data_IF_160424195790
#
_entry.id   IF_160424195790
#
_cell.length_a   1.000
_cell.length_b   1.000
_cell.length_c   1.000
_cell.angle_alpha   90.00
_cell.angle_beta   90.00
_cell.angle_gamma   90.00
#
_symmetry.space_group_name_H-M   'P 1'
#
loop_
_entity.id
_entity.type
_entity.pdbx_description
1 polymer ?
#
# COMPACT_ATOMS: atom_id res chain seq x y z
N UNK A 1 8.10 -11.84 32.42
CA UNK A 1 8.10 -10.17 32.98
C UNK A 1 7.68 -10.09 34.41
N UNK A 2 7.67 -9.39 35.20
CA UNK A 2 6.89 -9.15 36.49
C UNK A 2 6.02 -7.78 35.64
N UNK A 3 5.59 -8.16 34.98
CA UNK A 3 4.00 -7.52 34.30
C UNK A 3 3.23 -8.46 33.50
N UNK A 4 3.13 -9.93 33.55
CA UNK A 4 2.44 -11.06 33.06
C UNK A 4 2.34 -10.75 31.30
N UNK A 5 3.90 -10.06 30.67
CA UNK A 5 3.71 -9.98 29.21
C UNK A 5 4.34 -10.88 28.91
N UNK A 6 3.98 -11.72 27.69
CA UNK A 6 4.83 -12.88 27.27
C UNK A 6 5.51 -12.56 26.25
N UNK A 7 5.59 -11.37 25.47
CA UNK A 7 6.13 -10.83 24.28
C UNK A 7 6.30 -9.69 24.64
N UNK A 8 7.27 -8.92 23.46
CA UNK A 8 7.38 -7.37 22.85
C UNK A 8 8.02 -7.59 21.49
N UNK A 9 6.94 -6.86 20.66
CA UNK A 9 7.65 -6.36 19.61
C UNK A 9 7.82 -5.51 19.01
N UNK A 10 8.43 -4.95 18.38
CA UNK A 10 9.48 -3.97 17.77
C UNK A 10 10.37 -4.22 16.37
N UNK A 11 11.08 -2.37 15.93
CA UNK A 11 10.70 -1.16 16.23
C UNK A 11 9.38 -0.80 16.29
N UNK A 12 8.94 0.10 17.16
CA UNK A 12 7.82 0.71 16.22
C UNK A 12 8.32 2.05 16.75
N UNK A 13 8.73 2.81 15.37
CA UNK A 13 8.66 4.48 15.86
C UNK A 13 7.73 5.27 15.94
N UNK A 14 8.21 6.64 16.23
CA UNK A 14 6.77 7.10 16.78
C UNK A 14 5.49 7.33 15.90
N UNK A 15 4.29 6.97 16.79
CA UNK A 15 3.07 7.01 15.89
C UNK A 15 2.66 5.57 16.26
N UNK A 16 1.83 5.44 15.33
CA UNK A 16 0.58 4.27 15.58
C UNK A 16 2.04 2.67 14.30
N UNK A 17 1.53 1.73 15.00
CA UNK A 17 2.41 0.84 14.86
C UNK A 17 1.69 0.22 13.47
N UNK A 18 0.42 0.88 13.14
CA UNK A 18 0.34 0.42 11.74
C UNK A 18 0.74 1.26 10.99
N UNK A 19 1.79 2.53 10.75
CA UNK A 19 2.32 3.10 10.20
C UNK A 19 3.51 3.34 10.00
N UNK A 20 4.24 2.66 11.00
CA UNK A 20 5.47 2.70 11.44
C UNK A 20 6.24 1.50 12.36
N UNK A 21 6.15 0.39 11.89
CA UNK A 21 6.89 -0.44 12.07
C UNK A 21 7.79 -1.61 11.39
N UNK A 22 8.89 -2.03 12.25
CA UNK A 22 9.72 -3.36 11.78
C UNK A 22 11.12 -2.52 11.49
N UNK A 23 12.07 -2.92 10.83
CA UNK A 23 13.08 -2.67 10.51
C UNK A 23 13.31 -3.22 9.56
N UNK A 24 14.63 -2.25 8.81
CA UNK A 24 15.15 -2.15 7.44
C UNK A 24 16.26 -3.20 7.56
N UNK A 25 16.80 -4.63 6.93
CA UNK A 25 17.49 -5.22 7.19
C UNK A 25 17.93 -5.68 6.04
N UNK A 26 17.29 -5.26 4.73
CA UNK A 26 17.98 -5.90 3.48
C UNK A 26 17.98 -4.99 2.07
N UNK A 27 18.30 -4.73 1.55
CA UNK A 27 17.84 -3.64 0.11
C UNK A 27 17.84 -1.87 0.24
N UNK A 28 18.90 -1.97 1.40
CA UNK A 28 19.66 -0.81 1.37
C UNK A 28 19.67 0.39 0.83
N UNK A 29 19.94 -0.49 -0.62
CA UNK A 29 20.53 0.34 -1.86
C UNK A 29 19.83 0.94 -2.82
N UNK A 30 17.99 0.43 -2.05
CA UNK A 30 16.99 1.02 -2.83
C UNK A 30 16.07 2.23 -2.17
N UNK A 31 15.74 3.22 -3.06
CA UNK A 31 15.18 4.32 -2.10
C UNK A 31 14.03 3.75 -1.58
N UNK A 32 13.73 3.81 0.07
CA UNK A 32 12.11 3.30 0.18
C UNK A 32 11.19 4.18 0.07
N UNK A 33 10.47 3.23 0.38
CA UNK A 33 8.81 3.96 0.08
C UNK A 33 8.26 4.33 0.87
N UNK A 34 7.03 5.60 -0.08
CA UNK A 34 6.64 6.15 1.24
C UNK A 34 6.43 5.51 2.64
N UNK A 35 6.42 5.94 4.57
CA UNK A 35 6.24 5.03 4.94
C UNK A 35 6.79 3.88 5.68
N UNK A 36 7.73 3.35 5.01
CA UNK A 36 8.98 1.86 5.37
C UNK A 36 9.96 2.88 5.97
N UNK A 37 10.11 1.81 7.04
CA UNK A 37 11.26 2.20 8.08
C UNK A 37 13.07 2.42 7.01
N UNK A 38 13.27 3.33 6.84
CA UNK A 38 15.13 3.61 6.82
C UNK A 38 15.94 3.94 7.55
N UNK A 39 16.58 2.69 8.47
CA UNK A 39 17.69 2.71 9.32
C UNK A 39 18.71 2.53 9.10
N UNK A 40 19.79 3.07 10.17
CA UNK A 40 21.08 2.64 9.83
C UNK A 40 21.42 0.97 9.78
N UNK A 41 22.68 0.16 8.65
CA UNK A 41 22.34 -1.08 8.77
C UNK A 41 22.51 -1.64 10.18
N UNK A 42 23.28 -0.93 10.89
CA UNK A 42 24.18 -1.40 12.18
C UNK A 42 22.62 -1.91 13.46
N UNK A 43 21.73 -1.61 13.28
CA UNK A 43 20.31 -1.80 13.88
C UNK A 43 19.96 -2.95 14.09
N UNK A 44 20.09 -3.65 13.54
CA UNK A 44 19.47 -5.08 13.62
C UNK A 44 21.07 -5.48 14.77
N UNK A 45 22.00 -5.54 14.91
CA UNK A 45 22.66 -6.30 15.41
C UNK A 45 22.27 -5.58 17.38
N UNK A 46 22.11 -4.31 16.95
CA UNK A 46 21.27 -3.48 18.27
C UNK A 46 20.69 -4.50 18.98
N UNK A 47 19.48 -4.52 17.97
CA UNK A 47 18.09 -5.27 18.46
C UNK A 47 18.66 -6.97 18.85
N UNK A 48 19.50 -7.43 18.05
CA UNK A 48 19.99 -8.87 18.66
C UNK A 48 20.32 -9.07 19.38
N UNK A 49 21.65 -8.19 19.89
CA UNK A 49 22.67 -8.15 20.89
C UNK A 49 21.67 -7.61 22.15
N UNK A 50 20.49 -6.89 22.26
CA UNK A 50 19.21 -7.11 23.04
C UNK A 50 18.71 -7.94 23.37
N UNK A 51 18.69 -9.20 23.11
CA UNK A 51 17.88 -10.32 22.71
C UNK A 51 16.81 -10.33 21.94
N UNK A 52 16.35 -9.12 21.17
CA UNK A 52 15.33 -9.62 19.94
C UNK A 52 15.85 -10.34 19.11
N UNK A 53 14.57 -11.72 18.33
CA UNK A 53 14.81 -12.08 17.79
C UNK A 53 14.22 -11.68 16.45
N UNK A 54 14.49 -12.14 14.95
CA UNK A 54 13.31 -12.14 13.61
C UNK A 54 11.97 -13.00 14.10
N UNK A 55 10.66 -12.09 14.37
CA UNK A 55 9.40 -13.05 14.59
C UNK A 55 8.96 -12.97 13.00
N UNK A 56 8.74 -11.39 12.46
CA UNK A 56 8.31 -11.97 10.63
C UNK A 56 9.12 -11.22 9.44
N UNK A 57 9.25 -11.07 8.68
CA UNK A 57 9.69 -11.08 7.38
C UNK A 57 8.33 -10.48 6.42
N UNK A 58 8.63 -9.35 6.13
CA UNK A 58 7.64 -8.18 5.05
C UNK A 58 9.17 -8.10 3.87
N UNK A 59 8.60 -8.87 3.00
CA UNK A 59 9.39 -8.26 1.38
C UNK A 59 8.70 -7.65 0.75
N UNK A 60 9.64 -6.14 -0.02
CA UNK A 60 8.91 -5.44 -0.50
C UNK A 60 9.81 -5.92 -2.11
N UNK A 61 9.00 -6.03 -3.05
CA UNK A 61 9.44 -6.60 -4.43
C UNK A 61 9.06 -5.63 -5.54
N UNK A 62 10.36 -4.95 -6.42
CA UNK A 62 9.97 -4.35 -7.47
C UNK A 62 9.68 -5.04 -8.79
N UNK A 63 8.35 -4.40 -9.84
CA UNK A 63 8.20 -5.49 -10.78
C UNK A 63 8.62 -4.27 -11.94
N UNK A 64 9.24 -4.67 -13.32
CA UNK A 64 9.14 -3.81 -14.50
C UNK A 64 8.24 -4.03 -14.98
N UNK A 65 7.01 -3.35 -15.35
CA UNK A 65 5.69 -3.85 -16.36
C UNK A 65 5.91 -3.47 -17.56
N UNK A 66 7.36 -3.21 -18.10
CA UNK A 66 7.57 -3.63 -19.40
C UNK A 66 8.12 -4.52 -20.14
N UNK A 67 8.53 -5.57 -19.01
CA UNK A 67 9.45 -6.91 -19.15
C UNK A 67 8.55 -8.20 -19.08
N UNK A 68 8.16 -8.28 -20.30
CA UNK A 68 8.10 -9.42 -20.35
C UNK A 68 6.91 -10.71 -20.66
N UNK A 69 7.60 -11.95 -20.77
CA UNK A 69 6.59 -13.33 -20.96
C UNK A 69 6.09 -13.33 -20.09
N UNK A 70 6.21 -13.38 -18.45
CA UNK A 70 5.04 -13.21 -17.59
C UNK A 70 4.16 -12.08 -17.79
N UNK A 71 4.20 -10.91 -18.06
CA UNK A 71 2.73 -10.50 -18.74
C UNK A 71 2.00 -11.02 -19.56
N UNK A 72 2.59 -12.00 -20.64
CA UNK A 72 1.93 -12.09 -21.74
C UNK A 72 1.05 -13.29 -20.89
N UNK A 73 2.04 -14.37 -19.78
CA UNK A 73 1.24 -15.29 -18.62
C UNK A 73 -0.47 -15.04 -18.22
N UNK A 74 0.10 -13.66 -17.84
CA UNK A 74 -1.43 -13.08 -16.84
C UNK A 74 -2.02 -12.45 -17.71
N UNK A 75 -1.89 -12.17 -18.68
CA UNK A 75 -3.25 -11.68 -20.04
C UNK A 75 -3.69 -13.09 -20.74
N UNK A 76 -2.75 -13.91 -21.18
CA UNK A 76 -3.69 -15.10 -21.11
C UNK A 76 -4.47 -15.78 -20.67
N UNK A 77 -4.17 -15.68 -18.67
CA UNK A 77 -5.09 -15.47 -17.85
C UNK A 77 -6.27 -15.36 -17.69
N UNK A 78 -6.18 -13.81 -17.90
CA UNK A 78 -7.19 -12.81 -17.48
C UNK A 78 -8.14 -12.94 -18.94
N UNK A 79 -7.92 -13.22 -19.89
CA UNK A 79 -9.07 -13.77 -21.29
C UNK A 79 -9.55 -14.78 -21.24
N UNK A 80 -9.31 -15.53 -20.23
CA UNK A 80 -10.38 -16.84 -19.60
C UNK A 80 -11.49 -16.38 -18.73
N UNK A 81 -11.25 -15.13 -18.19
CA UNK A 81 -12.83 -14.64 -17.29
C UNK A 81 -13.98 -14.37 -18.35
N UNK A 82 -15.00 -15.15 -18.00
CA UNK A 82 -16.26 -14.80 -18.81
C UNK A 82 -16.62 -13.47 -18.49
N UNK A 83 -17.64 -13.27 -19.00
CA UNK A 83 -18.44 -11.57 -18.97
C UNK A 83 -19.04 -11.47 -17.91
N UNK A 84 -19.06 -12.18 -16.88
CA UNK A 84 -19.53 -11.78 -15.33
C UNK A 84 -18.69 -11.52 -14.72
N UNK A 85 -17.10 -11.10 -14.95
CA UNK A 85 -16.12 -10.31 -14.61
C UNK A 85 -15.71 -9.28 -14.92
N UNK A 86 -15.78 -7.96 -14.78
CA UNK A 86 -15.18 -6.82 -15.09
C UNK A 86 -14.38 -6.30 -13.98
N UNK A 87 -13.33 -5.25 -15.06
CA UNK A 87 -12.49 -3.88 -13.69
C UNK A 87 -12.43 -3.17 -14.02
N UNK A 88 -12.76 -1.83 -12.80
CA UNK A 88 -12.66 -0.42 -13.45
C UNK A 88 -12.07 0.38 -12.56
N UNK A 89 -11.65 0.90 -13.10
CA UNK A 89 -11.30 2.33 -12.18
C UNK A 89 -11.83 2.97 -11.19
N UNK A 90 -11.20 3.66 -9.93
CA UNK A 90 -11.50 4.27 -9.24
C UNK A 90 -12.73 5.07 -9.88
N UNK A 91 -14.21 5.77 -9.30
CA UNK A 91 -14.92 6.53 -9.72
C UNK A 91 -14.37 8.02 -8.89
N UNK A 92 -13.77 8.88 -9.17
CA UNK A 92 -13.09 10.02 -8.44
C UNK A 92 -14.22 11.09 -7.87
N UNK A 93 -15.76 10.49 -8.89
CA UNK A 93 -16.89 11.40 -8.63
C UNK A 93 -17.59 10.93 -7.48
N UNK A 94 -17.48 9.46 -7.51
CA UNK A 94 -18.50 8.87 -6.34
C UNK A 94 -17.33 8.03 -4.82
N UNK A 95 -16.69 9.00 -4.82
CA UNK A 95 -15.82 8.32 -3.74
C UNK A 95 -16.19 7.46 -2.49
N UNK A 96 -17.43 7.99 -2.16
CA UNK A 96 -17.95 7.50 -0.80
C UNK A 96 -18.59 5.89 -1.28
N UNK A 97 -19.24 5.68 -2.87
CA UNK A 97 -19.07 4.14 -2.81
C UNK A 97 -17.94 3.24 -3.03
N UNK A 98 -16.60 4.22 -3.43
CA UNK A 98 -15.44 3.88 -3.81
C UNK A 98 -14.48 3.27 -2.15
N UNK A 99 -15.35 3.96 -1.34
CA UNK A 99 -14.64 4.14 0.13
C UNK A 99 -15.73 2.61 0.57
N UNK A 100 -16.52 2.51 0.40
CA UNK A 100 -17.52 1.52 0.43
C UNK A 100 -17.16 -0.01 -0.01
N UNK A 101 -16.93 0.35 -1.01
CA UNK A 101 -16.40 -1.17 -2.12
C UNK A 101 -15.05 -1.54 -1.46
N UNK A 102 -13.95 -0.81 -1.02
CA UNK A 102 -12.90 -1.04 -0.58
C UNK A 102 -13.49 -1.79 1.06
N UNK A 103 -14.04 -1.33 1.86
CA UNK A 103 -14.29 -1.34 3.25
C UNK A 103 -14.97 -2.93 2.87
N UNK A 104 -16.29 -3.22 1.90
CA UNK A 104 -16.93 -4.51 1.80
C UNK A 104 -15.80 -5.45 1.74
N UNK A 105 -14.58 -5.40 0.80
CA UNK A 105 -13.92 -6.43 -0.13
C UNK A 105 -12.78 -6.19 1.17
N UNK A 106 -12.04 -5.22 1.88
CA UNK A 106 -11.31 -5.73 2.91
C UNK A 106 -11.50 -6.14 4.13
N UNK A 107 -13.09 -6.20 4.97
CA UNK A 107 -13.81 -7.00 5.67
C UNK A 107 -13.72 -8.18 5.35
N UNK A 108 -13.88 -8.29 4.19
CA UNK A 108 -14.05 -10.15 4.26
C UNK A 108 -12.60 -10.30 3.63
N UNK A 109 -11.68 -10.09 2.89
CA UNK A 109 -10.25 -10.45 2.54
C UNK A 109 -9.15 -10.25 3.53
N UNK A 110 -9.57 -9.32 4.65
CA UNK A 110 -7.93 -9.01 5.44
C UNK A 110 -8.20 -8.88 7.07
N UNK A 111 -10.12 -8.83 7.29
CA UNK A 111 -10.70 -8.78 8.97
C UNK A 111 -10.06 -10.49 9.19
N UNK A 112 -10.47 -11.41 8.59
CA UNK A 112 -9.97 -13.10 9.04
C UNK A 112 -8.84 -13.21 9.32
N UNK A 113 -7.32 -12.17 9.51
CA UNK A 113 -6.61 -12.29 9.67
C UNK A 113 -6.54 -12.34 11.50
N UNK A 114 -5.78 -12.86 12.12
CA UNK A 114 -5.93 -12.65 13.69
C UNK A 114 -4.80 -11.10 13.91
N UNK A 115 -5.75 -10.18 14.78
CA UNK A 115 -4.93 -8.62 15.00
C UNK A 115 -5.29 -7.77 14.24
N UNK A 116 -6.01 -8.29 12.59
CA UNK A 116 -6.70 -6.93 11.87
C UNK A 116 -8.56 -6.51 12.27
N UNK A 117 -8.60 -5.48 13.24
CA UNK A 117 -9.75 -5.17 12.93
C UNK A 117 -10.69 -5.17 11.75
N UNK A 118 -12.60 -5.11 11.52
CA UNK A 118 -12.63 -4.97 10.84
C UNK A 118 -12.67 -3.59 10.65
N UNK A 119 -12.96 -3.10 9.52
CA UNK A 119 -13.21 -1.43 9.15
C UNK A 119 -14.45 -0.87 9.05
N UNK A 120 -14.50 0.28 9.67
CA UNK A 120 -15.52 0.98 9.72
C UNK A 120 -16.04 1.45 8.21
N UNK A 121 -17.22 2.27 8.50
CA UNK A 121 -17.79 2.86 7.28
C UNK A 121 -17.26 4.40 7.25
N UNK A 122 -16.77 4.71 8.30
CA UNK A 122 -16.28 6.37 8.80
C UNK A 122 -14.74 6.06 8.47
N UNK A 123 -14.02 5.18 8.99
CA UNK A 123 -12.69 5.62 8.69
C UNK A 123 -11.82 4.89 7.07
N UNK A 124 -13.24 4.23 6.20
CA UNK A 124 -12.87 4.06 4.99
C UNK A 124 -12.82 5.10 4.24
N UNK A 125 -14.07 5.79 4.89
CA UNK A 125 -14.39 7.42 3.92
C UNK A 125 -13.42 8.36 4.47
N UNK A 126 -12.90 8.58 5.49
CA UNK A 126 -11.79 9.36 6.28
C UNK A 126 -10.36 8.92 5.47
N UNK A 127 -9.98 7.62 5.14
CA UNK A 127 -8.58 7.15 4.63
C UNK A 127 -8.67 7.85 2.92
N UNK A 128 -10.21 7.88 2.01
CA UNK A 128 -10.32 7.81 1.05
C UNK A 128 -9.94 9.34 0.57
N UNK A 129 -10.48 10.12 1.46
CA UNK A 129 -10.74 11.88 1.53
C UNK A 129 -9.26 12.08 1.82
N UNK A 130 -8.45 11.44 2.77
CA UNK A 130 -6.67 11.94 3.01
C UNK A 130 -6.03 11.69 1.79
N UNK A 131 -6.41 10.17 1.00
CA UNK A 131 -5.15 9.97 0.01
C UNK A 131 -6.08 11.07 -1.40
N UNK A 132 -6.79 11.54 -1.54
CA UNK A 132 -7.34 12.30 -2.77
C UNK A 132 -6.62 12.94 -3.24
N UNK A 133 -5.95 14.06 -2.57
CA UNK A 133 -4.74 14.73 -3.19
C UNK A 133 -4.04 13.84 -3.97
N UNK A 134 -3.52 12.70 -3.88
CA UNK A 134 -2.51 11.46 -4.88
C UNK A 134 -3.09 10.84 -5.50
N UNK A 135 -4.42 10.68 -5.62
CA UNK A 135 -5.09 9.78 -6.31
C UNK A 135 -4.85 10.05 -7.41
N UNK A 136 -4.44 8.81 -8.38
CA UNK A 136 -4.29 8.83 -9.74
C UNK A 136 -5.11 7.91 -9.94
N UNK A 137 -6.61 8.11 -10.67
CA UNK A 137 -7.91 6.79 -10.87
C UNK A 137 -7.06 6.04 -11.45
N UNK A 138 -5.98 6.06 -12.58
CA UNK A 138 -5.72 4.97 -13.64
C UNK A 138 -5.05 3.80 -13.09
N UNK A 139 -4.61 4.13 -12.05
CA UNK A 139 -3.78 3.43 -10.86
C UNK A 139 -4.25 2.55 -9.86
N UNK A 140 -5.81 2.46 -9.70
CA UNK A 140 -6.49 2.17 -8.49
C UNK A 140 -7.33 1.31 -9.35
N UNK A 141 -7.91 -0.06 -9.00
CA UNK A 141 -8.78 -0.69 -9.70
C UNK A 141 -9.67 -1.35 -8.53
N UNK A 142 -10.76 -1.70 -9.05
CA UNK A 142 -12.07 -2.34 -8.37
C UNK A 142 -11.99 -3.72 -9.29
N UNK A 143 -12.37 -4.77 -8.91
CA UNK A 143 -12.62 -6.22 -9.60
C UNK A 143 -14.02 -6.52 -9.07
N UNK A 144 -15.23 -6.79 -9.92
CA UNK A 144 -16.73 -6.98 -9.88
C UNK A 144 -16.79 -8.64 -10.50
N UNK A 145 -17.74 -9.36 -9.90
CA UNK A 145 -18.73 -10.32 -10.63
C UNK A 145 -20.29 -10.04 -10.38
N UNK A 146 -20.94 -10.10 -11.59
CA UNK A 146 -22.12 -9.34 -11.31
C UNK A 146 -22.46 -8.47 -10.54
N UNK A 147 -21.89 -6.91 -10.72
CA UNK A 147 -22.02 -5.86 -9.73
C UNK A 147 -21.20 -5.78 -8.46
N UNK A 148 -21.38 -7.34 -8.20
CA UNK A 148 -20.99 -7.40 -6.79
C UNK A 148 -19.17 -6.96 -6.80
N UNK A 149 -18.38 -5.66 -5.96
CA UNK A 149 -17.57 -5.87 -5.75
C UNK A 149 -16.78 -6.69 -4.95
N UNK A 150 -15.93 -7.22 -6.10
CA UNK A 150 -14.95 -8.99 -5.32
C UNK A 150 -13.75 -8.57 -4.90
N UNK A 151 -13.46 -7.61 -5.42
CA UNK A 151 -11.33 -7.42 -5.06
C UNK A 151 -10.72 -5.84 -5.82
N UNK A 152 -10.43 -5.62 -4.68
CA UNK A 152 -9.11 -4.36 -4.97
C UNK A 152 -7.70 -4.42 -5.23
N UNK A 153 -7.13 -3.47 -5.93
CA UNK A 153 -5.90 -3.43 -6.21
C UNK A 153 -5.83 -1.57 -6.11
N UNK A 154 -5.45 -1.36 -5.56
CA UNK A 154 -4.95 0.09 -4.25
C UNK A 154 -3.32 0.14 -4.63
N UNK A 155 -3.07 1.19 -5.55
CA UNK A 155 -1.68 1.42 -5.52
C UNK A 155 -1.84 3.12 -5.55
N UNK A 156 -0.57 4.01 -5.43
CA UNK A 156 -0.16 5.43 -5.29
C UNK A 156 1.11 5.62 -6.34
N UNK A 157 0.85 7.04 -6.74
CA UNK A 157 2.54 7.44 -6.70
C UNK A 157 3.67 7.11 -6.56
N UNK A 158 4.32 6.82 -6.35
CA UNK A 158 6.08 6.55 -5.55
C UNK A 158 6.55 8.34 -5.40
N UNK A 159 6.20 8.61 -4.40
CA UNK A 159 5.87 10.23 -3.96
C UNK A 159 7.49 10.63 -3.37
N UNK A 160 8.13 9.47 -2.79
CA UNK A 160 9.61 9.76 -2.98
C UNK A 160 10.41 9.94 -3.51
N UNK A 161 9.72 9.68 -4.91
CA UNK A 161 10.84 9.71 -5.89
C UNK A 161 10.61 11.34 -6.55
N UNK A 162 9.53 12.21 -6.01
CA UNK A 162 8.92 13.53 -6.41
C UNK A 162 9.72 14.25 -5.34
N UNK A 163 9.13 13.61 -4.14
CA UNK A 163 9.99 14.48 -2.61
C UNK A 163 11.24 14.21 -2.84
N UNK A 164 12.14 13.35 -3.14
CA UNK A 164 13.64 13.12 -3.02
C UNK A 164 14.23 14.15 -3.68
N UNK A 165 13.88 14.83 -4.55
CA UNK A 165 14.37 16.55 -5.18
C UNK A 165 14.26 17.36 -4.47
N UNK A 166 13.52 17.60 -3.45
CA UNK A 166 13.40 18.94 -2.49
C UNK A 166 14.68 18.63 -1.00
N UNK A 167 15.15 18.09 -1.09
CA UNK A 167 16.48 18.08 -0.25
C UNK A 167 15.77 18.16 0.93
N UNK A 168 15.19 17.77 1.56
CA UNK A 168 14.46 17.71 2.79
C UNK A 168 13.84 19.27 3.30
N UNK A 169 13.13 20.33 2.34
CA UNK A 169 12.56 21.30 2.28
C UNK A 169 10.96 20.82 2.02
N UNK A 170 9.83 21.46 2.53
CA UNK A 170 8.82 21.03 1.99
C UNK A 170 8.27 22.22 2.42
N UNK A 171 8.51 23.28 2.09
CA UNK A 171 7.08 24.59 2.02
C UNK A 171 6.28 24.33 0.80
N UNK A 172 5.72 26.26 0.94
CA UNK A 172 4.34 25.80 0.42
C UNK A 172 5.06 25.63 -1.43
N UNK A 173 6.00 26.30 -2.06
CA UNK A 173 6.71 25.89 -2.98
C UNK A 173 7.13 24.17 -3.65
N UNK A 174 7.49 23.60 -2.26
CA UNK A 174 7.64 22.39 -3.18
C UNK A 174 6.27 21.56 -3.34
N UNK A 175 5.37 21.72 -2.47
CA UNK A 175 3.58 21.82 -2.58
C UNK A 175 3.29 21.86 -3.38
N UNK A 176 2.91 22.80 -4.00
CA UNK A 176 2.93 23.35 -5.32
C UNK A 176 3.46 22.39 -6.52
N UNK A 177 4.95 22.06 -6.51
CA UNK A 177 5.63 21.81 -7.30
C UNK A 177 5.20 19.85 -7.57
N UNK A 178 4.97 19.85 -6.28
CA UNK A 178 4.42 18.08 -6.13
C UNK A 178 3.33 17.66 -6.77
N UNK A 179 1.87 18.77 -6.40
CA UNK A 179 0.98 18.73 -7.01
C UNK A 179 0.93 19.19 -8.66
N UNK A 180 1.89 19.78 -8.96
CA UNK A 180 1.92 19.76 -10.47
C UNK A 180 3.12 18.77 -11.34
N UNK A 181 3.84 18.47 -10.36
CA UNK A 181 4.47 17.07 -11.15
C UNK A 181 3.32 16.00 -11.18
N UNK A 182 2.82 15.92 -9.89
CA UNK A 182 1.75 14.51 -9.58
C UNK A 182 0.36 14.91 -10.98
N UNK A 183 -0.43 16.03 -10.96
CA UNK A 183 -1.39 16.04 -11.68
C UNK A 183 -1.21 16.59 -12.94
N UNK A 184 0.00 17.61 -13.49
CA UNK A 184 -0.04 18.26 -14.35
C UNK A 184 1.03 17.65 -15.52
N UNK A 185 2.24 17.58 -14.73
CA UNK A 185 3.35 16.77 -15.76
C UNK A 185 3.10 15.45 -15.44
N UNK A 186 2.52 14.69 -14.45
CA UNK A 186 2.44 13.21 -14.54
C UNK A 186 3.95 12.99 -14.04
N UNK A 187 4.48 13.21 -13.58
CA UNK A 187 5.97 12.92 -13.82
C UNK A 187 6.62 11.45 -13.52
N UNK A 188 5.93 11.12 -12.46
CA UNK A 188 6.21 10.08 -11.77
C UNK A 188 6.12 8.79 -12.40
N UNK A 189 7.01 7.85 -12.85
CA UNK A 189 7.34 6.73 -13.55
C UNK A 189 7.34 5.34 -12.63
N UNK A 190 7.34 6.00 -11.23
CA UNK A 190 6.72 4.68 -10.54
C UNK A 190 5.61 5.01 -9.23
N UNK A 191 5.08 3.63 -9.49
CA UNK A 191 3.76 3.13 -8.59
C UNK A 191 4.40 2.35 -7.14
N UNK A 192 3.15 2.22 -6.47
CA UNK A 192 3.47 1.59 -5.31
C UNK A 192 2.12 1.07 -4.77
N UNK A 193 2.61 -0.32 -4.91
CA UNK A 193 1.29 -0.87 -4.43
C UNK A 193 1.04 -1.39 -3.11
N UNK A 194 0.18 -0.36 -2.56
CA UNK A 194 -0.18 -0.15 -1.28
C UNK A 194 -0.91 -1.86 -0.82
N UNK A 195 -1.94 -2.52 -0.72
CA UNK A 195 -2.59 -2.76 -0.68
C UNK A 195 -3.42 -3.47 -1.94
N UNK A 196 -3.62 -4.58 -2.18
CA UNK A 196 -4.73 -5.68 -2.67
C UNK A 196 -5.50 -6.40 -1.81
N UNK A 197 -6.47 -7.23 -2.70
CA UNK A 197 -7.51 -8.07 -1.70
C UNK A 197 -8.48 -8.55 -3.27
N UNK A 198 -8.97 -9.82 -2.45
CA UNK A 198 -10.00 -10.38 -3.34
C UNK A 198 -10.69 -11.27 -2.45
N UNK A 199 -12.33 -11.34 -2.71
CA UNK A 199 -13.03 -11.89 -1.46
C UNK A 199 -12.80 -13.42 -1.13
N UNK A 200 -12.54 -14.28 -0.44
CA UNK A 200 -12.48 -15.40 -0.12
C UNK A 200 -12.83 -16.49 -1.17
N UNK A 201 -14.31 -16.54 -1.63
CA UNK A 201 -14.77 -16.84 -2.61
C UNK A 201 -14.22 -16.77 -3.92
N UNK A 202 -13.80 -15.84 -4.03
CA UNK A 202 -13.06 -15.64 -5.65
C UNK A 202 -11.55 -16.34 -6.18
N UNK A 203 -10.94 -16.74 -4.78
CA UNK A 203 -9.68 -17.25 -4.82
C UNK A 203 -9.27 -18.53 -5.91
#
# INVERSE_FOLDING_TARGET
SGRGMEAMDGPINFGQRRDWWGLLVEGYEFQPLYKNPYNPPYYKELFEGYGFRNYFNQNSYIWRVNASEANKSIFARAGRLDASYHVENIDMNNLEEAAENFRVIYNKAWALFSGVKPMTREEALEMVREMKPIIDPRIIFFAYFNEEPIGFFITVPDLNRLIGKFNGKFGLWQKLRLMWDLKVRRSCDRIFGIIFGIAPEFH
#
